data_IF_797327002792
#
_entry.id   IF_797327002792
#
_cell.length_a   1.000
_cell.length_b   1.000
_cell.length_c   1.000
_cell.angle_alpha   90.00
_cell.angle_beta   90.00
_cell.angle_gamma   90.00
#
_symmetry.space_group_name_H-M   'P 1'
#
loop_
_entity.id
_entity.type
_entity.pdbx_description
1 polymer ?
#
# COMPACT_ATOMS: atom_id res chain seq x y z
N UNK A 1 5.70 2.13 3.60
CA UNK A 1 6.58 3.07 3.09
C UNK A 1 6.83 2.24 1.59
N UNK A 2 7.65 2.85 0.56
CA UNK A 2 8.38 2.11 -0.03
C UNK A 2 8.95 1.12 0.11
N UNK A 3 8.93 -0.10 -1.24
CA UNK A 3 9.27 -0.91 -0.78
C UNK A 3 10.76 -1.36 -0.58
N UNK A 4 11.37 -2.14 0.69
CA UNK A 4 12.87 -1.77 1.33
C UNK A 4 13.53 -2.85 1.42
N UNK A 5 14.72 -3.34 1.41
CA UNK A 5 15.63 -4.23 1.42
C UNK A 5 15.05 -5.14 2.81
N UNK A 6 15.38 -4.58 3.69
CA UNK A 6 15.14 -5.05 5.02
C UNK A 6 13.50 -5.10 5.31
N UNK A 7 12.58 -5.84 6.25
CA UNK A 7 11.32 -5.59 6.48
C UNK A 7 11.66 -4.09 7.52
N UNK A 8 10.33 -3.27 7.77
CA UNK A 8 10.48 -2.65 8.64
C UNK A 8 9.77 -2.96 10.04
N UNK A 9 10.16 -2.78 11.49
CA UNK A 9 9.92 -3.12 12.54
C UNK A 9 8.15 -2.59 12.84
N UNK A 10 7.99 -1.54 12.80
CA UNK A 10 6.80 -1.38 13.20
C UNK A 10 5.30 -0.71 12.44
N UNK A 11 6.08 -0.64 11.41
CA UNK A 11 4.71 -0.54 9.82
C UNK A 11 5.48 -1.45 8.50
N UNK A 12 4.01 -1.87 8.02
CA UNK A 12 4.51 -2.50 6.85
C UNK A 12 4.93 -1.29 5.68
N UNK A 13 6.54 -2.17 4.67
CA UNK A 13 6.50 -1.66 3.64
C UNK A 13 5.65 -1.90 2.34
N UNK A 14 5.41 -1.33 1.09
CA UNK A 14 4.61 -1.97 0.38
C UNK A 14 4.17 -3.44 0.11
N UNK A 15 5.62 -3.86 -0.08
CA UNK A 15 5.91 -5.32 -0.83
C UNK A 15 4.99 -6.20 0.78
N UNK A 16 5.14 -5.76 2.12
CA UNK A 16 4.52 -6.50 3.24
C UNK A 16 2.94 -6.65 3.28
N UNK A 17 2.24 -4.95 3.21
CA UNK A 17 1.25 -4.95 3.37
C UNK A 17 0.51 -5.59 2.09
N UNK A 18 1.12 -5.72 0.56
CA UNK A 18 0.49 -6.13 -0.71
C UNK A 18 0.53 -8.05 0.08
N UNK A 19 1.73 -8.67 -0.02
CA UNK A 19 1.58 -9.69 0.53
C UNK A 19 0.99 -10.16 1.93
N UNK A 20 0.41 -9.51 2.54
CA UNK A 20 -0.53 -9.73 3.72
C UNK A 20 -2.05 -9.66 2.85
N UNK A 21 -2.40 -9.15 1.97
CA UNK A 21 -4.00 -8.68 1.58
C UNK A 21 -3.89 -10.23 0.34
N UNK A 22 -2.64 -10.43 -0.06
CA UNK A 22 -2.38 -11.45 -0.82
C UNK A 22 -3.24 -12.88 -0.48
N UNK A 23 -2.26 -13.37 0.97
CA UNK A 23 -2.68 -14.29 2.05
C UNK A 23 -4.37 -14.06 2.28
N UNK A 24 -4.59 -13.10 2.83
CA UNK A 24 -5.66 -13.12 3.46
C UNK A 24 -7.36 -13.02 2.18
N UNK A 25 -7.13 -12.37 1.44
CA UNK A 25 -7.77 -12.71 0.03
C UNK A 25 -9.14 -11.89 0.08
N UNK A 26 -8.73 -10.50 0.77
CA UNK A 26 -10.00 -9.52 1.08
C UNK A 26 -10.69 -9.48 -0.57
N UNK A 27 -11.99 -8.89 -0.18
CA UNK A 27 -12.81 -8.65 -1.48
C UNK A 27 -12.26 -7.12 -2.08
N UNK A 28 -11.61 -6.58 -0.96
CA UNK A 28 -11.38 -4.96 -1.35
C UNK A 28 -10.36 -4.71 -0.27
N UNK A 29 -9.59 -4.02 -0.78
CA UNK A 29 -8.68 -3.89 0.41
C UNK A 29 -8.06 -2.12 0.29
N UNK A 30 -7.62 -1.21 1.64
CA UNK A 30 -7.20 0.38 1.85
C UNK A 30 -6.29 0.49 1.94
N UNK A 31 -5.52 0.69 1.39
CA UNK A 31 -3.67 1.10 1.59
C UNK A 31 -4.15 2.05 2.64
N UNK A 32 -3.90 2.81 4.03
CA UNK A 32 -3.75 3.88 4.62
C UNK A 32 -2.67 4.10 5.19
N UNK A 33 -2.21 5.07 5.87
CA UNK A 33 -1.54 5.94 6.96
C UNK A 33 -0.32 5.79 5.73
N UNK A 34 -0.32 6.59 4.29
CA UNK A 34 0.62 7.04 3.25
C UNK A 34 1.41 8.10 4.05
N UNK A 35 3.22 8.11 4.47
CA UNK A 35 3.60 9.03 4.67
C UNK A 35 4.54 9.37 2.86
N UNK A 36 5.56 10.77 3.13
CA UNK A 36 5.50 11.32 2.26
C UNK A 36 6.36 10.44 1.72
N UNK A 37 7.44 9.85 1.97
CA UNK A 37 8.29 9.15 0.99
C UNK A 37 7.59 7.73 -0.06
N UNK A 38 6.73 7.39 0.81
CA UNK A 38 5.37 6.37 -0.37
C UNK A 38 4.40 7.09 -1.60
N UNK A 39 4.27 8.36 -0.54
CA UNK A 39 3.32 9.01 -1.76
C UNK A 39 4.07 9.42 -2.69
N UNK A 40 5.37 9.80 -2.58
CA UNK A 40 6.24 10.20 -4.02
C UNK A 40 6.54 8.92 -4.37
N UNK A 41 6.83 8.23 -4.11
CA UNK A 41 7.55 7.19 -4.56
C UNK A 41 6.55 6.68 -5.85
N UNK A 42 4.61 6.30 -5.37
CA UNK A 42 3.51 6.12 -5.79
C UNK A 42 3.66 7.09 -7.11
N UNK A 43 3.75 8.28 -6.97
CA UNK A 43 3.54 8.98 -8.04
C UNK A 43 4.87 9.09 -9.11
N UNK A 44 5.60 8.42 -8.94
CA UNK A 44 6.82 8.01 -10.26
C UNK A 44 6.76 6.63 -10.92
N UNK A 45 5.92 5.80 -10.73
CA UNK A 45 6.27 4.30 -11.26
C UNK A 45 4.54 4.65 -12.03
N UNK A 46 4.99 3.94 -13.11
CA UNK A 46 3.21 2.90 -13.84
C UNK A 46 2.46 2.39 -12.90
N UNK A 47 1.23 2.06 -13.33
CA UNK A 47 0.31 1.90 -12.57
C UNK A 47 0.46 0.40 -12.63
N UNK A 48 0.08 -0.51 -11.70
CA UNK A 48 -0.82 -0.17 -10.49
C UNK A 48 -0.12 -1.02 -9.41
N UNK A 49 -1.46 -1.23 -8.00
CA UNK A 49 -1.93 -2.14 -6.90
C UNK A 49 -2.78 -2.77 -7.75
N UNK A 50 -2.74 -4.01 -7.55
CA UNK A 50 -4.11 -5.00 -7.55
C UNK A 50 -5.66 -4.20 -7.89
N UNK A 51 -6.25 -4.68 -8.75
CA UNK A 51 -7.55 -3.78 -8.77
C UNK A 51 -8.04 -3.84 -7.93
N UNK A 52 -7.94 -4.86 -6.86
CA UNK A 52 -8.92 -4.45 -5.66
C UNK A 52 -8.08 -4.12 -4.56
N UNK A 53 -7.20 -3.64 -4.74
CA UNK A 53 -6.37 -2.49 -3.61
C UNK A 53 -6.11 -1.04 -3.76
N UNK A 54 -6.81 -0.38 -3.05
CA UNK A 54 -7.19 1.07 -3.13
C UNK A 54 -6.02 1.97 -2.42
N UNK A 55 -5.57 3.20 -3.21
CA UNK A 55 -5.22 4.31 -1.77
C UNK A 55 -6.12 4.64 -1.08
N UNK A 56 -6.23 5.17 0.05
CA UNK A 56 -7.03 5.50 0.92
C UNK A 56 -6.63 6.93 0.61
N UNK A 57 -7.31 8.29 0.87
CA UNK A 57 -7.45 9.64 0.90
C UNK A 57 -7.91 9.83 1.83
N UNK A 58 -8.03 10.89 2.33
CA UNK A 58 -8.75 11.42 3.15
C UNK A 58 -10.30 12.16 2.81
N UNK A 59 -11.33 11.68 3.59
CA UNK A 59 -12.75 11.92 3.05
C UNK A 59 -13.16 11.20 1.87
N UNK A 60 -12.38 10.29 1.74
CA UNK A 60 -12.54 8.82 0.65
C UNK A 60 -14.09 7.76 1.73
N UNK A 61 -15.03 7.41 0.80
CA UNK A 61 -15.54 6.47 1.13
C UNK A 61 -16.17 5.35 -0.10
N UNK A 62 -16.39 3.98 0.66
CA UNK A 62 -16.51 2.72 -0.08
C UNK A 62 -17.87 2.77 -0.44
#
# INVERSE_FOLDING_TARGET
>A
MPPQPQPPRNHNDLTLALQTIDQLRPGKAVLTHIGHTLDAWLMGLPPGLPGHVLIGRDGMAL
#
